data_IF_600317789194
#
_entry.id   IF_600317789194
#
_cell.length_a   1.000
_cell.length_b   1.000
_cell.length_c   1.000
_cell.angle_alpha   90.00
_cell.angle_beta   90.00
_cell.angle_gamma   90.00
#
_symmetry.space_group_name_H-M   'P 1'
#
loop_
_entity.id
_entity.type
_entity.pdbx_description
1 polymer ?
#
# COMPACT_ATOMS: atom_id res chain seq x y z
N UNK A 1 21.81 -24.43 -8.94
CA UNK A 1 21.84 -23.78 -9.54
C UNK A 1 19.92 -23.26 -10.01
N UNK A 2 19.50 -22.12 -9.11
CA UNK A 2 18.14 -21.67 -9.64
C UNK A 2 18.09 -21.19 -10.90
N UNK A 3 17.72 -21.23 -12.01
CA UNK A 3 17.84 -20.78 -13.34
C UNK A 3 17.12 -19.26 -13.43
N UNK A 4 17.57 -18.23 -13.42
CA UNK A 4 17.46 -16.83 -13.38
C UNK A 4 15.59 -16.77 -14.12
N UNK A 5 15.60 -17.51 -15.47
CA UNK A 5 14.62 -17.77 -16.66
C UNK A 5 13.55 -18.19 -15.39
N UNK A 6 13.51 -19.03 -14.71
CA UNK A 6 12.38 -19.37 -14.14
C UNK A 6 11.85 -18.25 -12.83
N UNK A 7 12.10 -17.51 -12.13
CA UNK A 7 12.11 -16.33 -11.61
C UNK A 7 11.86 -15.11 -12.43
N UNK A 8 12.47 -14.71 -13.52
CA UNK A 8 11.44 -14.11 -14.51
C UNK A 8 10.16 -14.31 -14.65
N UNK A 9 10.02 -15.62 -15.30
CA UNK A 9 9.02 -16.48 -15.24
C UNK A 9 7.50 -16.37 -14.10
N UNK A 10 7.69 -16.64 -13.51
CA UNK A 10 7.36 -16.44 -12.14
C UNK A 10 6.25 -15.06 -12.25
N UNK A 11 7.81 -14.24 -11.91
CA UNK A 11 7.20 -12.86 -11.66
C UNK A 11 6.69 -11.90 -12.83
N UNK A 12 6.86 -12.61 -14.35
CA UNK A 12 6.10 -11.90 -15.53
C UNK A 12 4.40 -12.99 -14.89
N UNK A 13 4.36 -13.99 -14.40
CA UNK A 13 2.92 -14.20 -14.30
C UNK A 13 2.07 -13.86 -13.46
N UNK A 14 3.26 -13.22 -12.22
CA UNK A 14 2.60 -12.94 -11.10
C UNK A 14 2.04 -11.23 -11.46
N UNK A 15 2.76 -10.60 -12.04
CA UNK A 15 2.32 -8.81 -12.64
C UNK A 15 1.42 -8.93 -13.31
N UNK A 16 1.37 -10.38 -14.35
CA UNK A 16 0.10 -10.18 -15.19
C UNK A 16 -1.19 -10.64 -14.48
N UNK A 17 -1.41 -11.33 -13.54
CA UNK A 17 -2.19 -11.83 -12.93
C UNK A 17 -3.21 -10.37 -11.72
N UNK A 18 -1.80 -9.77 -10.86
CA UNK A 18 -1.61 -9.16 -10.24
C UNK A 18 -2.32 -7.83 -11.14
N UNK A 19 -2.01 -7.65 -12.48
CA UNK A 19 -2.62 -6.46 -13.58
C UNK A 19 -4.30 -6.74 -13.75
N UNK A 20 -4.73 -8.46 -13.64
CA UNK A 20 -5.69 -8.76 -14.03
C UNK A 20 -6.66 -7.86 -12.96
N UNK A 21 -6.24 -8.48 -11.69
CA UNK A 21 -7.05 -7.83 -10.57
C UNK A 21 -7.47 -6.61 -10.23
N UNK A 22 -6.31 -6.01 -10.92
CA UNK A 22 -6.50 -4.25 -10.57
C UNK A 22 -7.16 -3.58 -11.87
N UNK A 23 -7.50 -4.19 -12.80
CA UNK A 23 -8.19 -4.01 -13.76
C UNK A 23 -9.46 -4.35 -13.62
N UNK A 24 -9.79 -4.94 -13.21
CA UNK A 24 -11.45 -5.91 -12.42
C UNK A 24 -11.82 -4.85 -10.88
N UNK A 25 -11.00 -4.83 -10.21
CA UNK A 25 -11.19 -4.16 -8.32
C UNK A 25 -10.57 -2.87 -8.51
N UNK A 26 -9.64 -2.31 -9.77
CA UNK A 26 -9.24 -0.78 -9.54
C UNK A 26 -8.16 -1.04 -8.80
N UNK A 27 -7.96 -1.32 -7.38
CA UNK A 27 -6.71 -1.49 -6.73
C UNK A 27 -6.19 -2.95 -6.77
N UNK A 28 -4.82 -2.92 -6.16
CA UNK A 28 -4.99 -4.38 -5.64
C UNK A 28 -3.03 -4.69 -6.06
N UNK A 29 -2.36 -4.48 -7.45
CA UNK A 29 -1.42 -4.77 -8.14
C UNK A 29 -0.21 -5.23 -6.65
N UNK A 30 -0.02 -3.89 -5.83
CA UNK A 30 1.24 -4.28 -4.68
C UNK A 30 0.79 -5.22 -3.73
N UNK A 31 -0.71 -5.47 -3.86
CA UNK A 31 -1.06 -6.44 -2.52
C UNK A 31 -1.14 -7.95 -2.99
N UNK A 32 -1.85 -8.43 -4.79
CA UNK A 32 -1.64 -9.43 -4.73
C UNK A 32 -0.28 -10.12 -5.24
N UNK A 33 0.83 -8.79 -5.93
CA UNK A 33 1.98 -8.97 -6.25
C UNK A 33 3.06 -9.67 -4.89
N UNK A 34 2.72 -9.17 -4.33
CA UNK A 34 3.79 -9.06 -2.96
C UNK A 34 3.28 -10.32 -2.31
N UNK A 35 2.09 -10.80 -2.35
CA UNK A 35 1.57 -11.64 -1.19
C UNK A 35 2.33 -13.16 -2.38
N UNK A 36 2.09 -13.02 -3.26
CA UNK A 36 2.53 -13.94 -4.18
C UNK A 36 4.61 -13.92 -4.70
N UNK A 37 5.07 -13.23 -4.67
CA UNK A 37 6.75 -13.05 -5.24
C UNK A 37 7.22 -13.28 -3.46
N UNK A 38 6.58 -12.75 -2.19
CA UNK A 38 7.39 -13.02 -1.11
C UNK A 38 7.21 -14.56 -0.56
N UNK A 39 6.72 -15.50 -1.49
CA UNK A 39 6.40 -17.00 -0.85
C UNK A 39 8.32 -17.38 -1.75
N UNK A 40 8.82 -16.30 -2.95
CA UNK A 40 9.98 -17.08 -3.53
C UNK A 40 11.03 -16.02 -3.44
N UNK A 41 10.64 -14.90 -2.85
CA UNK A 41 11.86 -13.70 -2.41
C UNK A 41 11.75 -12.80 -1.57
N UNK A 42 13.07 -12.95 -0.88
CA UNK A 42 12.76 -11.29 0.57
C UNK A 42 11.35 -10.60 -0.09
N UNK A 43 11.01 -9.83 1.02
CA UNK A 43 9.74 -9.21 0.67
C UNK A 43 10.76 -7.60 0.69
N UNK A 44 11.93 -7.25 0.59
CA UNK A 44 12.43 -6.64 0.36
C UNK A 44 12.72 -6.01 -1.46
N UNK A 45 13.14 -7.31 -1.89
CA UNK A 45 13.34 -7.35 -3.05
C UNK A 45 12.27 -7.55 -3.87
N UNK A 46 11.25 -8.21 -3.42
CA UNK A 46 9.34 -8.07 -4.01
C UNK A 46 9.46 -6.48 -4.21
N UNK A 47 9.27 -5.46 -3.10
CA UNK A 47 9.01 -4.63 -2.71
C UNK A 47 9.93 -3.76 -4.17
N UNK A 48 11.40 -3.81 -4.40
CA UNK A 48 12.27 -3.03 -5.18
C UNK A 48 11.06 -3.50 -6.40
N UNK A 49 11.14 -4.44 -6.74
CA UNK A 49 10.54 -5.02 -8.15
C UNK A 49 9.31 -4.28 -8.62
N UNK A 50 8.16 -4.37 -7.45
CA UNK A 50 6.73 -3.64 -7.78
C UNK A 50 7.19 -2.10 -7.65
N UNK A 51 7.93 -1.35 -7.44
CA UNK A 51 7.85 -0.36 -7.17
C UNK A 51 7.83 0.67 -8.59
N UNK A 52 8.67 0.44 -9.33
CA UNK A 52 8.38 0.98 -10.71
C UNK A 52 7.51 0.81 -11.46
N UNK A 53 6.63 -0.45 -11.82
CA UNK A 53 5.69 -0.87 -12.41
C UNK A 53 4.48 -0.28 -11.82
N UNK A 54 4.73 -0.32 -9.88
CA UNK A 54 3.34 0.74 -9.64
C UNK A 54 3.63 1.87 -9.67
N UNK A 55 4.47 2.73 -9.64
CA UNK A 55 4.66 3.99 -9.98
C UNK A 55 4.50 4.65 -11.88
N UNK A 56 4.81 3.62 -12.51
CA UNK A 56 4.20 4.13 -13.94
C UNK A 56 3.16 3.45 -14.36
N UNK A 57 2.28 2.98 -13.57
CA UNK A 57 0.91 2.43 -14.33
C UNK A 57 -0.02 3.33 -13.09
N UNK A 58 0.48 3.35 -11.67
CA UNK A 58 -0.41 5.07 -11.38
C UNK A 58 -0.46 6.37 -11.93
N UNK A 59 0.75 6.84 -12.22
CA UNK A 59 1.36 7.83 -13.04
C UNK A 59 0.71 8.17 -14.40
N UNK A 60 0.68 6.93 -15.23
CA UNK A 60 -0.39 6.91 -16.75
C UNK A 60 -1.26 6.99 -15.78
N UNK A 61 -2.70 6.55 -14.81
CA UNK A 61 -3.80 6.20 -14.58
C UNK A 61 -4.17 7.63 -13.55
N UNK A 62 -3.38 8.71 -13.59
CA UNK A 62 -3.54 10.13 -13.18
C UNK A 62 -4.21 10.81 -14.23
N UNK A 63 -4.15 10.63 -15.27
CA UNK A 63 -4.52 11.78 -17.48
C UNK A 63 -5.89 11.32 -16.97
N UNK A 64 -7.55 12.06 -16.98
CA UNK A 64 -6.60 13.23 -17.66
C UNK A 64 -6.09 14.02 -16.21
N UNK A 65 -5.26 15.53 -15.99
CA UNK A 65 -4.45 16.08 -14.93
C UNK A 65 -5.67 16.93 -14.07
N UNK A 66 -6.84 17.44 -15.14
CA UNK A 66 -8.01 18.27 -14.45
C UNK A 66 -8.39 17.99 -13.19
N UNK A 67 -8.43 16.93 -13.04
CA UNK A 67 -9.14 16.60 -11.69
C UNK A 67 -7.68 16.19 -10.50
N UNK A 68 -6.81 16.49 -10.93
CA UNK A 68 -5.59 16.42 -9.74
C UNK A 68 -6.01 17.28 -8.57
N UNK A 69 -6.23 18.24 -9.27
CA UNK A 69 -6.20 19.71 -7.85
C UNK A 69 -7.10 19.19 -6.86
N UNK A 70 -8.70 19.04 -7.12
CA UNK A 70 -9.81 18.97 -6.44
C UNK A 70 -8.87 17.64 -5.59
N UNK A 71 -8.71 16.52 -6.21
CA UNK A 71 -8.42 15.76 -5.86
C UNK A 71 -7.09 15.36 -4.24
N UNK A 72 -6.04 16.38 -4.56
CA UNK A 72 -5.05 17.30 -4.07
C UNK A 72 -5.85 17.81 -2.67
N UNK A 73 -7.00 18.43 -3.09
CA UNK A 73 -7.18 19.36 -1.77
C UNK A 73 -8.45 18.49 -0.63
N UNK A 74 -8.59 17.59 -1.36
CA UNK A 74 -9.40 16.52 -0.46
C UNK A 74 -8.40 15.50 0.24
N UNK A 75 -7.57 14.92 -0.36
CA UNK A 75 -6.44 14.05 0.14
C UNK A 75 -5.05 14.45 0.71
N UNK A 76 -4.69 15.71 0.68
CA UNK A 76 -3.43 16.01 0.83
C UNK A 76 -3.22 16.08 2.27
N UNK A 77 -4.61 16.97 2.80
CA UNK A 77 -4.28 16.38 4.55
C UNK A 77 -3.97 15.02 5.32
N UNK A 78 -4.48 14.44 4.36
CA UNK A 78 -3.93 12.69 4.86
C UNK A 78 -2.43 12.10 4.54
N UNK A 79 -2.29 12.88 3.46
CA UNK A 79 -0.68 12.68 2.93
C UNK A 79 -0.23 13.54 3.68
N UNK A 80 -0.60 14.35 4.14
CA UNK A 80 0.55 15.19 5.22
C UNK A 80 0.91 14.24 6.70
N UNK A 81 -0.63 13.61 6.92
CA UNK A 81 -0.67 13.03 8.13
C UNK A 81 0.07 11.72 7.73
N UNK A 82 0.27 11.01 6.72
CA UNK A 82 1.02 9.90 6.44
C UNK A 82 2.73 10.77 6.67
N UNK A 83 3.01 12.01 5.93
CA UNK A 83 4.57 12.14 6.09
C UNK A 83 4.60 12.64 7.50
N UNK A 84 4.03 12.83 8.37
CA UNK A 84 4.13 12.85 9.95
C UNK A 84 4.04 12.02 10.50
N UNK A 85 3.27 10.96 10.07
CA UNK A 85 3.15 10.08 10.90
C UNK A 85 4.81 9.26 10.83
N UNK A 86 5.08 8.73 9.40
CA UNK A 86 5.68 8.44 9.25
C UNK A 86 6.86 8.66 9.79
N UNK A 87 7.63 10.02 9.88
CA UNK A 87 9.23 10.49 9.99
C UNK A 87 8.44 10.83 11.49
N UNK A 88 7.58 10.85 12.48
CA UNK A 88 6.93 10.97 13.90
C UNK A 88 7.20 9.32 14.07
N UNK A 89 6.85 8.14 13.51
CA UNK A 89 7.17 7.07 13.63
C UNK A 89 8.62 6.51 13.89
N UNK A 90 9.02 6.43 12.82
CA UNK A 90 10.67 6.35 12.83
C UNK A 90 11.51 7.22 13.84
N UNK A 91 11.21 8.24 14.54
CA UNK A 91 11.87 8.98 15.15
C UNK A 91 11.43 8.59 17.31
N UNK A 92 10.20 7.85 16.92
CA UNK A 92 9.40 7.55 18.25
C UNK A 92 10.00 6.15 18.40
N UNK A 93 9.94 5.16 17.57
CA UNK A 93 9.93 3.46 17.20
C UNK A 93 11.04 3.17 16.66
N UNK A 94 11.82 4.39 16.28
CA UNK A 94 13.18 3.49 14.98
C UNK A 94 12.25 3.28 14.07
N UNK A 95 13.20 2.74 12.85
CA UNK A 95 12.87 2.28 11.59
C UNK A 95 12.60 0.84 11.53
N UNK A 96 12.03 0.43 10.66
CA UNK A 96 11.62 -0.86 10.16
C UNK A 96 12.26 -1.92 10.52
N UNK A 97 11.58 -2.43 11.04
CA UNK A 97 11.86 -3.96 12.47
C UNK A 97 12.33 -3.86 13.31
N UNK A 98 12.18 -2.40 14.10
CA UNK A 98 12.65 -2.13 15.81
C UNK A 98 11.55 -2.60 16.58
N UNK A 99 10.69 -3.19 16.48
CA UNK A 99 9.34 -3.06 16.96
C UNK A 99 9.76 -4.78 17.03
N UNK A 100 9.60 -6.20 17.64
CA UNK A 100 9.27 -7.16 17.46
C UNK A 100 7.41 -7.92 16.75
N UNK A 101 6.93 -6.71 17.55
CA UNK A 101 5.37 -6.77 17.39
C UNK A 101 5.01 -6.74 16.14
N UNK A 102 5.77 -5.97 15.20
CA UNK A 102 5.29 -4.92 14.34
C UNK A 102 4.58 -6.14 13.06
N UNK A 103 5.31 -7.06 12.71
CA UNK A 103 5.27 -8.55 11.52
C UNK A 103 3.38 -8.64 12.15
N UNK A 104 3.97 -9.70 13.72
CA UNK A 104 1.99 -10.10 13.80
C UNK A 104 1.28 -8.64 13.42
N UNK A 105 1.51 -7.80 14.15
CA UNK A 105 0.53 -6.55 14.17
C UNK A 105 -0.02 -6.61 12.82
N UNK A 106 0.81 -6.31 11.50
CA UNK A 106 0.71 -6.20 10.41
C UNK A 106 -0.49 -7.44 10.00
N UNK A 107 0.10 -8.55 10.46
CA UNK A 107 -0.23 -9.65 9.81
C UNK A 107 -1.92 -9.33 10.44
N UNK A 108 -2.49 -8.63 11.54
CA UNK A 108 -3.54 -9.08 12.25
C UNK A 108 -3.93 -8.03 11.96
N UNK A 109 -3.45 -6.74 11.29
CA UNK A 109 -4.52 -5.85 10.12
C UNK A 109 -4.83 -6.25 9.19
N UNK A 110 -4.34 -7.02 8.26
CA UNK A 110 -4.35 -7.28 6.87
C UNK A 110 -5.67 -8.73 7.33
N UNK A 111 -5.46 -9.28 8.10
CA UNK A 111 -6.76 -9.76 8.34
C UNK A 111 -8.24 -9.02 8.56
N UNK A 112 -7.94 -8.60 9.28
CA UNK A 112 -9.12 -7.31 9.84
C UNK A 112 -9.92 -7.22 8.49
N UNK A 113 -8.37 -6.03 7.52
CA UNK A 113 -8.75 -5.89 6.13
C UNK A 113 -9.47 -6.45 5.36
N UNK A 114 -9.30 -7.68 5.21
CA UNK A 114 -9.82 -9.15 4.37
C UNK A 114 -10.98 -9.30 4.70
N UNK A 115 -11.45 -9.25 6.27
CA UNK A 115 -12.77 -9.96 6.62
C UNK A 115 -13.90 -8.20 5.96
N UNK A 116 -13.22 -7.09 6.83
CA UNK A 116 -13.92 -6.07 6.25
C UNK A 116 -14.61 -6.22 4.72
N UNK A 117 -13.52 -6.54 3.84
CA UNK A 117 -13.53 -6.17 2.09
C UNK A 117 -14.54 -7.59 1.92
N UNK A 118 -14.90 -8.51 2.61
CA UNK A 118 -15.82 -9.20 2.42
C UNK A 118 -16.91 -8.93 3.30
N UNK A 119 -17.84 -8.05 3.94
CA UNK A 119 -18.48 -7.96 4.61
C UNK A 119 -18.85 -6.83 3.56
N UNK A 120 -18.50 -6.19 2.44
CA UNK A 120 -18.91 -5.24 1.66
C UNK A 120 -19.69 -3.62 2.00
N UNK A 121 -19.24 -3.62 3.28
CA UNK A 121 -19.57 -2.53 4.01
C UNK A 121 -18.69 -1.22 3.18
N UNK A 122 -19.61 -0.30 2.92
CA UNK A 122 -19.68 0.58 2.65
C UNK A 122 -19.33 2.42 3.13
N UNK A 123 -18.67 2.81 3.73
CA UNK A 123 -18.52 3.47 4.78
C UNK A 123 -18.47 5.08 3.67
N UNK A 124 -19.59 5.94 3.85
CA UNK A 124 -19.47 7.46 3.05
C UNK A 124 -19.15 8.32 4.22
N UNK A 125 -18.12 9.26 4.22
CA UNK A 125 -17.90 9.99 5.04
C UNK A 125 -18.06 11.21 4.47
N UNK A 126 -18.85 11.97 5.38
CA UNK A 126 -18.95 13.71 5.24
C UNK A 126 -18.22 14.58 5.08
N UNK A 127 -18.05 15.00 4.32
CA UNK A 127 -17.73 16.39 3.28
C UNK A 127 -16.92 17.25 4.73
N UNK A 128 -17.57 17.47 5.78
CA UNK A 128 -16.99 18.46 6.63
C UNK A 128 -15.80 17.94 7.82
N UNK A 129 -15.93 16.63 7.95
CA UNK A 129 -14.92 15.98 8.47
C UNK A 129 -14.03 14.96 8.04
N UNK A 130 -13.51 15.48 6.54
CA UNK A 130 -13.21 14.47 5.93
C UNK A 130 -11.77 15.19 5.90
N UNK A 131 -11.43 16.62 6.04
CA UNK A 131 -9.94 16.83 6.76
C UNK A 131 -9.55 16.14 8.30
N UNK A 132 -10.11 16.54 9.27
CA UNK A 132 -9.71 16.14 10.31
C UNK A 132 -9.55 14.53 10.32
N UNK A 133 -10.76 13.72 9.55
CA UNK A 133 -10.07 12.07 9.64
C UNK A 133 -9.01 11.80 8.81
N UNK A 134 -8.90 12.83 7.55
CA UNK A 134 -7.91 12.14 6.46
C UNK A 134 -6.60 12.68 7.48
N UNK A 135 -6.20 13.39 8.06
CA UNK A 135 -5.22 14.00 9.04
C UNK A 135 -5.07 12.35 10.13
N UNK A 136 -6.25 12.15 11.08
CA UNK A 136 -6.02 10.95 12.02
C UNK A 136 -5.10 9.49 10.91
N UNK A 137 -6.71 9.26 9.85
CA UNK A 137 -5.89 8.03 9.08
C UNK A 137 -4.42 8.10 8.94
N UNK A 138 -3.93 9.74 8.06
CA UNK A 138 -2.73 9.42 7.40
C UNK A 138 -1.72 9.14 8.70
N UNK A 139 -1.75 9.94 10.25
CA UNK A 139 -1.13 10.01 10.73
C UNK A 139 -0.69 8.68 11.31
N UNK A 140 -1.74 7.74 11.94
CA UNK A 140 -1.91 6.26 11.78
C UNK A 140 -1.76 5.20 10.66
N UNK A 141 -1.72 5.50 9.87
CA UNK A 141 -1.31 4.98 8.55
C UNK A 141 0.30 5.14 8.48
N UNK A 142 0.61 6.16 8.34
CA UNK A 142 2.43 6.10 8.42
C UNK A 142 2.81 5.91 9.77
N UNK A 143 2.32 6.19 10.91
CA UNK A 143 3.07 5.65 12.00
C UNK A 143 3.30 3.89 11.98
N UNK A 144 1.97 3.47 11.20
CA UNK A 144 2.29 1.71 11.29
C UNK A 144 3.48 1.75 10.18
N UNK A 145 3.13 2.41 8.87
CA UNK A 145 4.20 2.01 8.04
C UNK A 145 5.29 2.31 8.14
N UNK A 146 5.92 3.02 9.17
CA UNK A 146 7.45 3.28 9.67
C UNK A 146 7.76 2.02 10.43
N UNK A 147 7.22 1.73 11.28
CA UNK A 147 7.59 0.07 12.10
C UNK A 147 7.33 -1.14 11.29
N UNK A 148 6.60 -1.14 10.28
CA UNK A 148 6.46 -2.40 9.06
C UNK A 148 7.04 -2.27 8.51
N UNK A 149 7.33 -1.15 7.52
CA UNK A 149 8.11 -1.32 6.36
C UNK A 149 6.59 -1.05 5.14
#
# INVERSE_FOLDING_TARGET
MWNEGWMAAAAIAVFGLAGCVKGVVGLGLPTVSMALLAVFMPPAQAAALLLLPSLVTNLVQMRPVAGLRPMLQRLGWMQLGIVLGTLGGVALWGGVGSLPAARPALGLALVMYALWGLSGLRWQTPLPHQAWLGVVCGLLTGAITAVTG
#
